data_IF_833660234571
#
_entry.id   IF_833660234571
#
_cell.length_a   1.000
_cell.length_b   1.000
_cell.length_c   1.000
_cell.angle_alpha   90.00
_cell.angle_beta   90.00
_cell.angle_gamma   90.00
#
_symmetry.space_group_name_H-M   'P 1'
#
loop_
_entity.id
_entity.type
_entity.pdbx_description
1 polymer ?
#
# COMPACT_ATOMS: atom_id res chain seq x y z
N UNK A 1 6.78 -5.59 10.43
CA UNK A 1 5.82 -4.79 9.91
C UNK A 1 4.98 -5.47 8.72
N UNK A 2 3.95 -5.35 8.27
CA UNK A 2 3.10 -5.51 6.98
C UNK A 2 2.36 -4.59 6.22
N UNK A 3 2.96 -4.29 5.49
CA UNK A 3 2.29 -3.09 4.24
C UNK A 3 1.28 -3.88 3.66
N UNK A 4 0.54 -3.16 3.39
CA UNK A 4 -0.72 -3.64 2.15
C UNK A 4 -1.08 -2.78 1.07
N UNK A 5 -0.91 -2.90 0.21
CA UNK A 5 -1.39 -1.85 -0.76
C UNK A 5 -2.94 -2.48 -1.53
N UNK A 6 -3.11 -1.88 -2.35
CA UNK A 6 -4.69 -2.68 -3.07
C UNK A 6 -4.78 -4.00 -3.52
N UNK A 7 -6.22 -4.25 -2.98
CA UNK A 7 -5.96 -5.61 -3.00
C UNK A 7 -8.07 -5.99 -3.17
N UNK A 8 -8.19 -7.03 -3.82
CA UNK A 8 -9.55 -7.16 -3.89
C UNK A 8 -10.08 -8.82 -4.67
N UNK A 9 -11.17 -8.85 -4.78
CA UNK A 9 -11.93 -10.07 -5.03
C UNK A 9 -12.38 -9.74 -6.66
N UNK A 10 -11.59 -10.95 -7.58
CA UNK A 10 -11.44 -11.17 -8.90
C UNK A 10 -12.53 -11.90 -9.28
N UNK A 11 -13.65 -11.50 -10.08
CA UNK A 11 -15.00 -12.39 -10.35
C UNK A 11 -14.62 -13.48 -11.55
N UNK A 12 -14.49 -14.45 -11.59
CA UNK A 12 -14.89 -15.65 -12.79
C UNK A 12 -15.44 -14.99 -14.20
N UNK A 13 -16.37 -14.19 -13.95
CA UNK A 13 -17.85 -13.78 -14.84
C UNK A 13 -16.95 -12.52 -15.86
N UNK A 14 -15.54 -12.08 -15.25
CA UNK A 14 -15.02 -11.27 -16.19
C UNK A 14 -14.14 -12.28 -17.35
N UNK A 15 -13.75 -13.02 -17.17
CA UNK A 15 -12.65 -13.92 -17.85
C UNK A 15 -13.33 -14.74 -19.38
N UNK A 16 -14.78 -14.46 -19.58
CA UNK A 16 -15.43 -14.93 -20.59
C UNK A 16 -15.24 -16.54 -21.27
N UNK A 17 -14.36 -16.82 -20.53
CA UNK A 17 -14.42 -18.53 -20.46
C UNK A 17 -14.67 -19.64 -19.36
N UNK A 18 -15.09 -20.82 -19.53
CA UNK A 18 -15.36 -21.80 -18.58
C UNK A 18 -14.71 -23.63 -18.72
N UNK A 19 -13.76 -24.34 -17.99
CA UNK A 19 -14.10 -23.29 -16.25
C UNK A 19 -12.99 -22.25 -16.24
N UNK A 20 -13.81 -21.60 -14.70
CA UNK A 20 -13.06 -20.80 -13.83
C UNK A 20 -13.31 -20.67 -12.56
N UNK A 21 -12.47 -20.31 -11.93
CA UNK A 21 -12.34 -20.36 -10.72
C UNK A 21 -12.24 -18.73 -10.03
N UNK A 22 -12.70 -18.09 -9.06
CA UNK A 22 -13.20 -17.17 -8.50
C UNK A 22 -10.98 -16.55 -8.21
N UNK A 23 -10.84 -15.94 -8.09
CA UNK A 23 -9.71 -15.30 -6.90
C UNK A 23 -9.40 -13.86 -6.36
N UNK A 24 -8.13 -13.79 -5.62
CA UNK A 24 -8.54 -12.26 -5.07
C UNK A 24 -6.81 -12.02 -5.40
N UNK A 25 -6.65 -10.56 -6.21
CA UNK A 25 -5.47 -9.59 -6.33
C UNK A 25 -5.03 -9.23 -5.50
N UNK A 26 -3.57 -9.12 -5.08
CA UNK A 26 -3.28 -8.44 -3.64
C UNK A 26 -1.65 -7.68 -4.11
N UNK A 27 -1.41 -6.72 -3.49
CA UNK A 27 -0.23 -6.55 -3.44
C UNK A 27 0.07 -6.03 -1.81
N UNK A 28 1.68 -7.09 -1.29
CA UNK A 28 2.06 -6.50 0.14
C UNK A 28 3.42 -6.92 0.75
N UNK A 29 3.64 -6.36 1.27
CA UNK A 29 4.96 -6.47 1.90
C UNK A 29 5.38 -6.82 3.50
N UNK A 30 6.02 -7.70 3.56
CA UNK A 30 6.65 -8.05 5.02
C UNK A 30 7.76 -7.73 5.18
N UNK A 31 8.03 -6.64 6.03
CA UNK A 31 9.28 -6.35 7.15
C UNK A 31 9.43 -6.98 8.32
N UNK A 32 10.82 -7.38 8.06
CA UNK A 32 10.81 -8.18 9.65
C UNK A 32 12.11 -7.25 9.83
N UNK A 33 12.31 -7.24 11.10
CA UNK A 33 13.58 -6.01 11.69
C UNK A 33 12.85 -6.57 13.44
N UNK A 34 13.92 -5.69 14.10
CA UNK A 34 13.89 -5.55 15.57
C UNK A 34 13.94 -4.04 16.01
N UNK A 35 12.59 -3.76 16.32
CA UNK A 35 12.05 -2.39 16.67
C UNK A 35 13.28 -1.49 17.85
N UNK A 36 13.50 -0.61 17.66
CA UNK A 36 14.51 0.00 18.58
C UNK A 36 13.53 1.20 19.09
N UNK A 37 13.15 1.24 20.53
CA UNK A 37 12.91 2.43 21.25
C UNK A 37 13.72 3.89 20.66
N UNK A 38 13.35 4.95 20.89
CA UNK A 38 13.49 6.59 20.40
C UNK A 38 13.65 7.17 22.03
N UNK A 39 14.72 8.15 22.01
CA UNK A 39 14.60 8.87 23.16
C UNK A 39 13.25 9.77 23.11
N UNK A 40 13.21 10.65 24.07
CA UNK A 40 11.39 11.65 24.23
C UNK A 40 11.56 12.70 22.73
N UNK A 41 12.80 13.21 22.79
CA UNK A 41 13.40 14.32 22.28
C UNK A 41 12.96 13.79 20.41
N UNK A 42 13.45 13.15 20.19
CA UNK A 42 12.96 12.16 19.24
C UNK A 42 12.26 11.79 18.81
N UNK A 43 11.33 11.40 19.57
CA UNK A 43 9.48 10.75 19.47
C UNK A 43 8.98 12.28 19.25
N UNK A 44 9.20 13.33 19.32
CA UNK A 44 8.30 14.58 19.13
C UNK A 44 9.13 14.93 17.66
N UNK A 45 10.73 15.02 17.43
CA UNK A 45 10.91 15.28 15.87
C UNK A 45 10.10 14.02 14.93
N UNK A 46 9.81 12.70 15.22
CA UNK A 46 8.90 11.65 14.49
C UNK A 46 7.63 11.96 14.61
N UNK A 47 7.15 12.83 15.45
CA UNK A 47 5.78 13.02 15.28
C UNK A 47 5.75 14.12 14.62
N UNK A 48 6.58 15.23 14.54
CA UNK A 48 6.64 16.28 14.03
C UNK A 48 6.77 15.94 12.39
N UNK A 49 7.31 15.43 12.33
CA UNK A 49 7.98 14.73 10.50
C UNK A 49 6.44 14.17 10.32
N UNK A 50 5.98 13.29 10.96
CA UNK A 50 4.71 12.89 10.59
C UNK A 50 3.39 13.57 10.24
N UNK A 51 3.38 14.65 11.46
CA UNK A 51 1.90 15.75 10.97
C UNK A 51 2.60 16.27 9.45
N UNK A 52 3.86 16.73 9.37
CA UNK A 52 3.85 17.73 8.03
C UNK A 52 3.81 16.60 7.06
N UNK A 53 4.46 15.39 6.89
CA UNK A 53 3.79 14.48 5.97
C UNK A 53 2.43 14.71 5.47
N UNK A 54 1.62 14.27 6.73
CA UNK A 54 0.22 14.47 6.23
C UNK A 54 -0.59 15.74 6.48
N UNK A 55 -0.30 16.82 6.88
CA UNK A 55 -0.37 18.22 6.54
C UNK A 55 -0.44 19.00 5.20
N UNK A 56 0.98 17.91 4.57
CA UNK A 56 1.25 18.93 3.20
C UNK A 56 0.33 18.34 1.89
N UNK A 57 -0.55 17.56 2.28
CA UNK A 57 -1.82 17.27 1.17
C UNK A 57 -3.03 18.10 1.94
N UNK A 58 -2.94 18.78 2.95
CA UNK A 58 -3.88 19.73 3.08
C UNK A 58 -4.23 20.86 2.68
N UNK A 59 -5.31 21.77 1.94
CA UNK A 59 -5.37 23.06 1.74
C UNK A 59 -5.10 23.89 3.23
N UNK A 60 -5.25 23.58 4.18
CA UNK A 60 -4.68 24.15 5.33
C UNK A 60 -4.28 23.65 6.55
N UNK A 61 -3.01 23.63 6.36
CA UNK A 61 -2.14 22.49 7.30
C UNK A 61 -1.96 23.20 8.52
N UNK A 62 -2.42 22.30 9.37
CA UNK A 62 -2.25 22.37 11.02
C UNK A 62 -1.65 21.61 11.52
N UNK A 63 -0.04 22.42 11.60
CA UNK A 63 1.38 21.99 12.18
C UNK A 63 1.05 22.12 13.57
N UNK A 64 2.60 21.18 14.23
CA UNK A 64 2.41 21.01 15.94
C UNK A 64 3.07 22.19 16.03
N UNK A 65 4.06 22.94 15.14
CA UNK A 65 4.41 23.88 15.68
C UNK A 65 3.93 25.96 14.91
N UNK A 66 2.48 25.34 14.82
CA UNK A 66 2.06 26.49 14.19
C UNK A 66 1.74 28.03 15.17
N UNK A 67 2.06 27.54 16.59
CA UNK A 67 1.59 28.54 17.52
C UNK A 67 2.55 28.01 18.86
N UNK A 68 3.29 28.93 19.07
CA UNK A 68 3.50 28.84 20.58
C UNK A 68 3.05 28.02 21.95
N UNK A 69 1.47 28.20 21.79
CA UNK A 69 0.57 27.01 22.59
C UNK A 69 0.46 26.22 22.23
N UNK A 70 0.11 25.92 20.92
CA UNK A 70 0.61 24.69 20.40
C UNK A 70 1.95 23.35 20.34
N UNK A 71 3.01 24.42 20.43
CA UNK A 71 4.38 23.42 20.56
C UNK A 71 3.98 23.18 21.78
N UNK A 72 3.87 24.18 22.92
CA UNK A 72 3.99 23.65 24.49
C UNK A 72 3.09 22.50 25.02
N UNK A 73 1.71 22.51 23.85
CA UNK A 73 1.10 21.42 24.25
C UNK A 73 1.16 20.18 23.85
N UNK A 74 1.87 20.11 22.77
CA UNK A 74 2.88 18.96 21.79
C UNK A 74 3.77 18.55 22.64
N UNK A 75 4.70 19.11 23.39
CA UNK A 75 5.98 18.53 23.86
C UNK A 75 5.18 18.55 25.62
N UNK A 76 4.23 18.33 26.00
CA UNK A 76 3.27 18.17 27.06
C UNK A 76 2.78 16.81 26.91
N UNK A 77 1.98 16.38 25.64
CA UNK A 77 1.63 15.75 25.40
C UNK A 77 2.68 14.08 24.51
N UNK A 78 3.31 14.65 24.23
CA UNK A 78 4.43 13.57 23.74
C UNK A 78 4.74 12.85 24.36
N UNK A 79 4.53 12.77 25.21
CA UNK A 79 5.22 12.21 26.63
C UNK A 79 4.23 10.91 26.99
N UNK A 80 3.11 10.71 26.18
CA UNK A 80 2.43 9.53 26.06
C UNK A 80 2.03 8.47 25.09
N UNK A 81 3.31 9.15 23.96
CA UNK A 81 3.38 7.64 23.06
C UNK A 81 4.90 6.93 23.41
N UNK A 82 5.39 6.40 22.53
CA UNK A 82 6.65 5.91 22.04
C UNK A 82 6.95 5.57 20.39
N UNK A 83 7.42 6.33 19.96
CA UNK A 83 8.54 6.27 18.78
C UNK A 83 9.27 4.81 19.04
N UNK A 84 9.37 4.34 17.68
CA UNK A 84 10.43 3.69 17.49
C UNK A 84 11.11 3.46 16.43
N UNK A 85 12.22 2.94 15.96
CA UNK A 85 12.80 3.21 14.29
C UNK A 85 13.00 1.58 14.00
N UNK A 86 12.72 0.76 13.17
CA UNK A 86 12.93 -0.57 12.63
C UNK A 86 14.30 -0.89 11.62
N UNK A 87 15.10 -0.92 11.76
CA UNK A 87 16.19 -1.57 10.68
C UNK A 87 15.29 -2.93 9.84
N UNK A 88 15.12 -2.55 8.65
CA UNK A 88 14.37 -3.94 7.92
C UNK A 88 15.58 -4.65 8.06
N UNK A 89 15.35 -5.96 8.36
CA UNK A 89 16.42 -7.20 8.08
C UNK A 89 16.30 -8.03 7.10
N UNK A 90 15.04 -8.03 7.03
CA UNK A 90 14.17 -9.11 5.94
C UNK A 90 12.91 -8.15 5.15
N UNK A 91 13.11 -8.07 3.72
CA UNK A 91 12.01 -7.64 3.12
C UNK A 91 11.43 -8.68 1.91
N UNK A 92 9.98 -8.79 2.28
CA UNK A 92 9.52 -10.34 1.44
C UNK A 92 8.04 -9.19 0.87
N UNK A 93 7.91 -9.36 -0.53
CA UNK A 93 7.14 -8.31 -1.19
C UNK A 93 6.36 -9.60 -2.30
N UNK A 94 5.34 -9.65 -2.44
CA UNK A 94 4.04 -10.36 -2.87
C UNK A 94 3.41 -9.54 -4.24
N UNK A 95 2.98 -9.69 -5.17
CA UNK A 95 1.87 -9.55 -5.86
C UNK A 95 1.30 -10.50 -7.00
N UNK A 96 -0.27 -10.16 -7.08
CA UNK A 96 -0.97 -11.29 -7.60
C UNK A 96 -2.05 -10.12 -8.07
N UNK A 97 -1.75 -9.81 -9.76
CA UNK A 97 -2.42 -9.25 -10.66
C UNK A 97 -2.89 -9.77 -11.60
N UNK A 98 -3.68 -11.19 -11.14
CA UNK A 98 -4.20 -11.76 -12.60
C UNK A 98 -2.90 -12.03 -13.76
N UNK A 99 -1.42 -11.66 -13.53
CA UNK A 99 -0.33 -11.65 -14.79
C UNK A 99 -0.11 -13.38 -15.19
N UNK A 100 -1.11 -14.01 -14.94
CA UNK A 100 -1.30 -15.23 -15.84
C UNK A 100 -2.24 -15.41 -16.98
N UNK A 101 -3.04 -14.34 -16.56
CA UNK A 101 -4.17 -14.10 -17.57
C UNK A 101 -3.56 -13.46 -19.28
N UNK A 102 -4.07 -13.77 -20.45
CA UNK A 102 -3.86 -13.00 -21.55
C UNK A 102 -4.44 -11.68 -20.85
N UNK A 103 -3.84 -10.73 -22.26
CA UNK A 103 -4.50 -9.16 -22.00
C UNK A 103 -5.71 -9.09 -21.80
N UNK A 104 -6.44 -9.63 -22.88
CA UNK A 104 -8.26 -9.07 -23.01
C UNK A 104 -8.56 -9.60 -21.91
N UNK A 105 -8.28 -10.86 -20.96
CA UNK A 105 -9.09 -11.45 -19.62
C UNK A 105 -8.49 -10.02 -18.93
N UNK A 106 -7.70 -9.66 -18.67
CA UNK A 106 -6.79 -8.82 -17.69
C UNK A 106 -7.58 -7.03 -17.76
N UNK A 107 -7.58 -6.85 -19.15
CA UNK A 107 -8.23 -5.74 -19.22
C UNK A 107 -9.93 -5.78 -19.05
N UNK A 108 -10.47 -6.64 -19.12
CA UNK A 108 -11.63 -6.96 -18.24
C UNK A 108 -11.97 -6.93 -17.08
N UNK A 109 -10.72 -7.62 -16.35
CA UNK A 109 -10.70 -7.29 -14.93
C UNK A 109 -10.70 -6.06 -14.74
N UNK A 110 -9.35 -5.04 -15.20
CA UNK A 110 -9.73 -3.74 -15.04
C UNK A 110 -11.03 -3.26 -15.34
N UNK A 111 -11.45 -3.38 -16.22
CA UNK A 111 -12.94 -2.52 -16.02
C UNK A 111 -14.03 -2.91 -15.48
N UNK A 112 -14.04 -4.28 -15.20
CA UNK A 112 -14.56 -4.94 -13.92
C UNK A 112 -14.67 -4.01 -13.01
N UNK A 113 -13.51 -3.89 -12.51
CA UNK A 113 -12.80 -3.17 -11.29
C UNK A 113 -13.03 -1.53 -11.22
N UNK A 114 -12.80 -1.24 -12.17
CA UNK A 114 -13.00 0.32 -12.76
C UNK A 114 -14.86 0.69 -12.76
N UNK A 115 -15.57 -0.41 -13.39
CA UNK A 115 -17.32 -0.02 -13.04
C UNK A 115 -18.24 -0.15 -11.85
N UNK A 116 -18.75 0.67 -11.86
CA UNK A 116 -19.53 0.92 -10.45
C UNK A 116 -20.31 -0.48 -10.35
N UNK A 117 -20.10 -0.74 -8.99
CA UNK A 117 -20.73 -2.11 -9.24
C UNK A 117 -20.14 -3.09 -7.87
N UNK A 118 -20.62 -4.23 -7.38
CA UNK A 118 -19.98 -4.67 -6.05
C UNK A 118 -18.83 -4.59 -5.43
N UNK A 119 -17.78 -5.05 -7.05
CA UNK A 119 -16.43 -5.11 -6.76
C UNK A 119 -15.30 -3.88 -7.25
N UNK A 120 -16.19 -2.29 -7.20
CA UNK A 120 -15.57 -1.15 -7.93
C UNK A 120 -14.15 -1.19 -6.72
N UNK A 121 -13.32 -0.75 -7.46
CA UNK A 121 -12.09 -0.77 -6.71
C UNK A 121 -11.06 -0.22 -7.63
N UNK A 122 -10.79 1.24 -7.82
CA UNK A 122 -10.28 1.61 -8.91
C UNK A 122 -8.79 1.79 -8.55
N UNK A 123 -8.22 2.17 -6.90
CA UNK A 123 -6.93 1.89 -7.03
C UNK A 123 -6.30 0.16 -7.28
N UNK A 124 -7.18 -0.80 -7.56
CA UNK A 124 -6.65 -1.72 -7.50
C UNK A 124 -6.56 -1.77 -9.00
N UNK A 125 -7.68 -1.76 -10.01
CA UNK A 125 -7.58 -1.71 -11.18
C UNK A 125 -5.96 -0.46 -11.96
N UNK A 126 -5.96 0.73 -11.15
CA UNK A 126 -4.58 1.19 -11.83
C UNK A 126 -3.52 0.85 -11.62
N UNK A 127 -3.46 -0.09 -10.22
CA UNK A 127 -2.21 -0.76 -9.69
C UNK A 127 -1.83 -1.82 -11.01
N UNK A 128 -2.96 -2.37 -11.28
CA UNK A 128 -3.01 -3.29 -12.40
C UNK A 128 -2.62 -2.90 -13.84
N UNK A 129 -3.08 -1.57 -14.49
CA UNK A 129 -2.46 -1.11 -15.26
C UNK A 129 -1.45 -0.60 -15.17
N UNK A 130 -0.81 0.15 -14.28
CA UNK A 130 0.66 0.26 -14.32
C UNK A 130 1.82 -1.15 -13.80
N UNK A 131 1.27 -1.86 -13.24
CA UNK A 131 2.45 -3.05 -13.48
C UNK A 131 2.45 -4.15 -14.76
N UNK A 132 1.11 -3.76 -15.67
CA UNK A 132 1.10 -5.03 -16.93
C UNK A 132 1.71 -3.60 -18.06
N UNK A 133 1.87 -2.02 -17.43
CA UNK A 133 2.10 -1.43 -18.58
C UNK A 133 4.02 -1.35 -18.19
N UNK A 134 4.30 -1.50 -17.14
CA UNK A 134 5.82 -1.68 -16.85
C UNK A 134 6.36 -3.57 -17.35
N UNK A 135 5.84 -4.28 -17.10
CA UNK A 135 6.09 -5.88 -17.44
C UNK A 135 6.05 -5.72 -19.18
N UNK A 136 5.16 -5.32 -19.84
CA UNK A 136 5.29 -4.76 -21.37
C UNK A 136 6.70 -4.17 -21.81
N UNK A 137 6.82 -3.66 -20.88
CA UNK A 137 8.54 -2.33 -21.70
C UNK A 137 9.66 -3.39 -21.02
N UNK A 138 9.04 -4.33 -20.19
CA UNK A 138 10.55 -5.03 -20.09
C UNK A 138 10.86 -4.93 -18.12
N UNK A 139 10.34 -3.73 -17.67
CA UNK A 139 10.95 -3.11 -16.60
C UNK A 139 10.20 -3.88 -15.40
N UNK A 140 9.13 -5.01 -15.57
CA UNK A 140 8.35 -6.05 -14.18
C UNK A 140 9.35 -6.82 -13.77
N UNK A 141 9.55 -6.63 -12.48
CA UNK A 141 10.68 -7.74 -10.99
C UNK A 141 9.81 -9.03 -12.39
N UNK A 142 11.45 -10.10 -12.18
CA UNK A 142 11.15 -11.37 -12.74
C UNK A 142 10.18 -12.18 -11.99
N UNK A 143 9.20 -13.14 -12.76
CA UNK A 143 8.68 -13.54 -12.75
C UNK A 143 8.54 -14.79 -11.08
N UNK A 144 8.13 -14.37 -9.84
CA UNK A 144 8.89 -15.02 -8.81
C UNK A 144 8.05 -16.29 -9.14
N UNK A 145 8.70 -17.52 -9.22
CA UNK A 145 8.22 -18.44 -9.06
C UNK A 145 6.34 -18.77 -8.05
N UNK A 146 5.47 -19.16 -8.50
CA UNK A 146 4.20 -19.31 -7.88
C UNK A 146 4.44 -20.47 -7.26
N UNK A 147 5.03 -20.71 -6.08
CA UNK A 147 4.53 -21.98 -4.87
C UNK A 147 3.59 -22.23 -4.79
N UNK A 148 3.00 -22.92 -5.61
CA UNK A 148 0.89 -23.56 -5.70
C UNK A 148 1.45 -23.47 -4.10
N UNK A 149 0.18 -23.54 -3.26
CA UNK A 149 -0.34 -24.33 -2.27
C UNK A 149 -1.24 -25.53 -3.12
#
# INVERSE_FOLDING_TARGET
MIVEGPQGYISPGWYGVSPAVPTWNFVVAHLTGTPEVVSQAENLRLTDVLVDYFEDQTDQPARLHASAANTEYAERIVGGTVAFRMKVDRFEAKRKMSQDKPDAVADRVIEGLSALGPFHNPPLARYMREIRGRDRAGLGAPRALQSGV
#
